data_IF_885191789560
#
_entry.id   IF_885191789560
#
_cell.length_a   1.000
_cell.length_b   1.000
_cell.length_c   1.000
_cell.angle_alpha   90.00
_cell.angle_beta   90.00
_cell.angle_gamma   90.00
#
_symmetry.space_group_name_H-M   'P 1'
#
loop_
_entity.id
_entity.type
_entity.pdbx_description
1 polymer ?
#
# COMPACT_ATOMS: atom_id res chain seq x y z
N UNK A 1 9.64 13.98 -13.85
CA UNK A 1 10.08 13.30 -13.17
C UNK A 1 9.27 11.90 -12.94
N UNK A 2 9.87 10.89 -13.58
CA UNK A 2 9.29 9.40 -13.68
C UNK A 2 9.36 8.73 -12.24
N UNK A 3 7.79 8.42 -12.40
CA UNK A 3 7.79 8.34 -10.49
C UNK A 3 7.25 6.83 -10.70
N UNK A 4 7.69 5.85 -10.79
CA UNK A 4 7.12 4.47 -10.74
C UNK A 4 6.33 4.02 -9.81
N UNK A 5 6.43 4.65 -8.79
CA UNK A 5 5.68 4.40 -7.41
C UNK A 5 4.87 5.23 -7.04
N UNK A 6 4.46 6.06 -8.27
CA UNK A 6 3.12 6.84 -8.42
C UNK A 6 2.53 6.21 -9.73
N UNK A 7 2.20 5.39 -10.17
CA UNK A 7 1.07 4.33 -10.69
C UNK A 7 0.36 4.09 -10.41
N UNK A 8 -1.13 5.11 -9.80
CA UNK A 8 -1.90 4.20 -8.99
C UNK A 8 -2.92 3.00 -9.59
N UNK A 9 -3.20 3.33 -10.85
CA UNK A 9 -3.39 1.99 -11.97
C UNK A 9 -2.81 0.68 -11.75
N UNK A 10 -1.47 0.57 -11.10
CA UNK A 10 -0.79 -0.77 -10.67
C UNK A 10 -1.66 -1.53 -9.65
N UNK A 11 -2.16 -2.50 -9.69
CA UNK A 11 -2.69 -2.97 -8.89
C UNK A 11 -2.76 -4.46 -8.41
N UNK A 12 -1.90 -5.09 -7.91
CA UNK A 12 -1.64 -6.83 -6.87
C UNK A 12 -3.06 -7.10 -7.59
N UNK A 13 -4.11 -6.73 -7.70
CA UNK A 13 -5.54 -7.46 -7.54
C UNK A 13 -5.49 -7.90 -9.38
N UNK A 14 -5.04 -7.30 -10.16
CA UNK A 14 -5.56 -7.38 -11.62
C UNK A 14 -4.77 -8.65 -12.25
N UNK A 15 -3.61 -9.50 -11.69
CA UNK A 15 -3.24 -10.39 -12.32
C UNK A 15 -2.10 -10.12 -13.58
N UNK A 16 -2.13 -8.62 -13.84
CA UNK A 16 -1.19 -8.74 -15.15
C UNK A 16 0.20 -8.49 -15.08
N UNK A 17 0.52 -9.07 -15.64
CA UNK A 17 2.36 -9.65 -15.76
C UNK A 17 3.21 -7.90 -15.67
N UNK A 18 2.43 -7.17 -16.62
CA UNK A 18 3.15 -6.17 -17.24
C UNK A 18 2.59 -4.61 -16.35
N UNK A 19 2.12 -4.60 -15.35
CA UNK A 19 1.26 -3.77 -14.96
C UNK A 19 1.77 -3.53 -13.31
N UNK A 20 3.21 -4.03 -13.08
CA UNK A 20 3.32 -3.68 -11.84
C UNK A 20 2.48 -3.95 -10.66
N UNK A 21 3.43 -3.57 -9.16
CA UNK A 21 2.60 -3.46 -8.14
C UNK A 21 2.95 -1.96 -7.16
N UNK A 22 1.88 -0.95 -7.43
CA UNK A 22 2.18 -0.08 -6.38
C UNK A 22 0.12 0.04 -5.46
N UNK A 23 1.05 -0.43 -4.20
CA UNK A 23 0.00 -0.40 -2.37
C UNK A 23 -0.08 1.16 -2.28
N UNK A 24 -0.66 1.07 -1.22
CA UNK A 24 -1.10 2.18 -0.34
C UNK A 24 0.11 2.94 0.26
N UNK A 25 0.98 2.36 0.09
CA UNK A 25 2.24 3.38 0.85
C UNK A 25 3.16 3.64 -0.07
N UNK A 26 2.96 3.14 -1.17
CA UNK A 26 4.20 3.23 -2.40
C UNK A 26 4.42 4.87 -2.45
N UNK A 27 3.03 5.56 -2.71
CA UNK A 27 3.55 6.80 -2.71
C UNK A 27 3.99 7.19 -1.31
N UNK A 28 3.92 7.16 -0.47
CA UNK A 28 4.54 7.47 0.64
C UNK A 28 5.53 7.02 1.10
N UNK A 29 5.81 6.30 0.89
CA UNK A 29 7.73 5.30 0.70
C UNK A 29 8.62 5.85 -0.58
N UNK A 30 7.43 6.89 -0.99
CA UNK A 30 8.61 7.12 -2.57
C UNK A 30 9.45 8.19 -2.40
N UNK A 31 9.84 8.68 -1.21
CA UNK A 31 11.17 9.53 -1.03
C UNK A 31 11.16 8.78 0.64
N UNK A 32 11.94 8.07 1.07
CA UNK A 32 12.63 8.12 2.18
C UNK A 32 13.81 9.06 2.35
N UNK A 33 14.52 9.08 1.61
CA UNK A 33 16.05 9.33 1.81
C UNK A 33 16.20 10.43 0.16
N UNK A 34 16.12 10.13 -0.56
CA UNK A 34 16.38 10.78 -2.13
C UNK A 34 15.33 10.93 -3.19
N UNK A 35 14.72 11.71 -3.95
CA UNK A 35 13.57 11.69 -4.85
C UNK A 35 14.75 11.43 -5.92
N UNK A 36 15.70 11.48 -5.88
CA UNK A 36 16.64 11.58 -7.34
C UNK A 36 17.06 10.13 -7.36
N UNK A 37 17.10 9.18 -6.30
CA UNK A 37 17.70 7.79 -7.01
C UNK A 37 17.24 6.54 -5.88
N UNK A 38 16.09 6.21 -5.84
CA UNK A 38 14.97 5.90 -5.29
C UNK A 38 14.16 4.65 -6.01
N UNK A 39 14.82 3.61 -6.91
CA UNK A 39 14.36 2.80 -7.30
C UNK A 39 14.21 1.70 -5.75
N UNK A 40 12.90 1.53 -5.15
CA UNK A 40 13.06 0.28 -3.83
C UNK A 40 12.24 -0.83 -4.40
N UNK A 41 11.56 -1.32 -5.51
CA UNK A 41 11.17 -2.55 -6.14
C UNK A 41 11.21 -2.62 -7.82
N UNK A 42 10.94 -3.69 -8.00
CA UNK A 42 10.78 -4.15 -9.19
C UNK A 42 9.38 -4.14 -9.42
N UNK A 43 9.13 -4.05 -10.72
CA UNK A 43 7.67 -4.04 -11.44
C UNK A 43 7.05 -5.13 -10.86
N UNK A 44 7.42 -6.46 -10.09
CA UNK A 44 6.63 -7.24 -9.55
C UNK A 44 6.73 -7.00 -8.07
N UNK A 45 7.03 -5.93 -7.37
CA UNK A 45 6.74 -5.53 -6.21
C UNK A 45 7.79 -6.25 -5.09
N UNK A 46 9.41 -6.73 -5.88
CA UNK A 46 10.08 -7.33 -5.32
C UNK A 46 11.13 -6.30 -4.74
N UNK A 47 12.05 -6.30 -3.57
CA UNK A 47 12.84 -5.32 -2.57
C UNK A 47 14.15 -5.71 -3.56
N UNK A 48 14.36 -4.17 -4.02
CA UNK A 48 15.49 -3.71 -5.15
C UNK A 48 16.65 -3.17 -3.96
N UNK A 49 17.63 -3.73 -4.55
CA UNK A 49 18.68 -2.96 -3.53
C UNK A 49 19.19 -1.56 -4.14
N UNK A 50 18.32 -0.35 -3.45
CA UNK A 50 18.88 1.20 -3.92
C UNK A 50 20.22 1.32 -4.43
N UNK A 51 21.02 1.12 -4.13
CA UNK A 51 22.60 1.38 -4.34
C UNK A 51 23.02 0.45 -5.47
N UNK A 52 22.47 -0.51 -6.15
CA UNK A 52 22.53 -1.53 -6.94
C UNK A 52 22.12 -0.48 -8.22
N UNK A 53 20.94 -0.65 -8.03
CA UNK A 53 19.77 0.07 -9.18
C UNK A 53 20.13 1.06 -9.53
N UNK A 54 21.07 2.60 -9.11
CA UNK A 54 21.34 3.55 -8.98
C UNK A 54 22.98 3.60 -9.22
N UNK A 55 23.56 2.47 -9.45
CA UNK A 55 24.84 2.33 -9.92
C UNK A 55 25.24 3.05 -11.34
N UNK A 56 24.67 3.11 -11.82
CA UNK A 56 24.68 3.60 -13.75
C UNK A 56 23.74 4.70 -14.21
N UNK A 57 22.98 5.57 -12.72
CA UNK A 57 22.73 6.96 -12.89
C UNK A 57 23.45 8.01 -12.56
N UNK A 58 23.30 8.77 -13.50
CA UNK A 58 23.94 9.87 -12.82
C UNK A 58 23.56 10.99 -11.53
N UNK A 59 23.51 11.06 -10.23
CA UNK A 59 22.87 11.87 -9.38
C UNK A 59 22.48 13.57 -10.20
N UNK A 60 21.39 13.71 -9.55
CA UNK A 60 21.17 14.84 -9.79
C UNK A 60 22.26 16.39 -9.02
N UNK A 61 22.63 17.08 -9.91
CA UNK A 61 23.40 18.44 -8.94
C UNK A 61 22.86 18.51 -8.19
N UNK A 62 23.32 19.15 -7.06
CA UNK A 62 23.11 19.92 -5.86
C UNK A 62 21.76 21.20 -6.49
N UNK A 63 22.82 22.21 -6.99
CA UNK A 63 21.78 23.30 -7.65
C UNK A 63 20.58 22.76 -8.52
N UNK A 64 20.52 21.82 -9.58
CA UNK A 64 19.81 21.55 -10.02
C UNK A 64 18.18 21.21 -8.99
N UNK A 65 18.47 20.51 -8.01
CA UNK A 65 17.55 20.47 -6.99
C UNK A 65 16.23 21.36 -7.02
N UNK A 66 16.75 22.39 -6.96
CA UNK A 66 15.72 23.81 -6.90
C UNK A 66 14.89 23.98 -8.22
N UNK A 67 15.38 23.27 -9.24
CA UNK A 67 14.52 23.22 -10.44
C UNK A 67 13.55 22.31 -10.29
N UNK A 68 13.11 21.41 -9.48
CA UNK A 68 12.15 20.26 -9.27
C UNK A 68 10.93 21.49 -8.89
N UNK A 69 9.40 21.26 -9.61
CA UNK A 69 8.71 22.27 -8.86
C UNK A 69 7.75 21.21 -7.95
N UNK A 70 7.62 20.18 -8.59
CA UNK A 70 6.54 19.28 -8.01
C UNK A 70 6.74 17.82 -8.47
N UNK A 71 6.01 16.97 -7.98
CA UNK A 71 5.97 15.60 -8.60
C UNK A 71 4.52 15.20 -9.52
N UNK A 72 4.47 14.10 -10.06
CA UNK A 72 3.10 13.58 -10.49
C UNK A 72 2.88 12.18 -10.12
N UNK A 73 1.93 11.53 -9.86
CA UNK A 73 1.31 10.66 -10.12
C UNK A 73 0.45 10.59 -11.57
N UNK A 74 0.20 9.07 -12.01
CA UNK A 74 -0.29 8.91 -13.01
C UNK A 74 -1.51 7.63 -12.80
N UNK A 75 -2.61 7.46 -13.62
CA UNK A 75 -3.52 6.59 -13.67
C UNK A 75 -3.85 6.72 -15.48
N UNK A 76 -3.76 5.48 -15.98
CA UNK A 76 -3.90 5.10 -16.95
C UNK A 76 -5.03 4.05 -17.44
N UNK A 77 -5.87 4.30 -18.24
CA UNK A 77 -7.14 3.95 -18.52
C UNK A 77 -7.37 2.44 -18.98
N UNK A 78 -6.67 1.69 -19.18
CA UNK A 78 -6.29 0.48 -20.01
C UNK A 78 -7.21 -0.34 -19.47
N UNK A 79 -7.59 -0.54 -18.15
CA UNK A 79 -8.47 -1.21 -17.55
C UNK A 79 -9.50 -0.89 -16.51
N UNK A 80 -9.82 0.42 -16.51
CA UNK A 80 -10.84 1.23 -15.88
C UNK A 80 -12.20 1.27 -16.97
N UNK A 81 -13.32 0.63 -16.14
CA UNK A 81 -14.63 0.72 -16.38
C UNK A 81 -15.35 1.42 -16.19
N UNK A 82 -15.36 2.42 -15.22
CA UNK A 82 -16.11 3.00 -14.60
C UNK A 82 -15.32 4.28 -13.73
N UNK A 83 -16.47 5.24 -13.23
CA UNK A 83 -15.39 6.36 -12.33
C UNK A 83 -15.46 6.25 -10.96
N UNK A 84 -16.13 5.04 -10.33
CA UNK A 84 -15.84 3.97 -9.16
C UNK A 84 -14.68 3.49 -9.46
N UNK A 85 -14.37 2.89 -10.35
CA UNK A 85 -12.84 2.15 -10.32
C UNK A 85 -11.73 3.22 -10.53
N UNK A 86 -11.83 4.09 -11.16
CA UNK A 86 -10.92 5.50 -10.66
C UNK A 86 -10.65 5.91 -9.56
N UNK A 87 -11.67 5.94 -8.60
CA UNK A 87 -11.88 6.03 -7.51
C UNK A 87 -11.05 4.97 -6.71
N UNK A 88 -11.47 4.38 -6.67
CA UNK A 88 -11.23 2.45 -6.07
C UNK A 88 -9.19 2.65 -6.99
N UNK A 89 -8.73 2.85 -7.95
CA UNK A 89 -7.69 3.25 -8.14
C UNK A 89 -6.44 4.17 -7.33
N UNK A 90 -7.23 5.61 -7.49
CA UNK A 90 -6.64 6.67 -6.58
C UNK A 90 -6.57 6.76 -5.25
N UNK A 91 -7.50 6.38 -4.49
CA UNK A 91 -7.60 6.41 -3.05
C UNK A 91 -7.46 5.02 -2.35
N UNK A 92 -6.80 4.72 -1.57
CA UNK A 92 -5.99 5.81 -0.69
C UNK A 92 -4.44 6.29 -0.83
N UNK A 93 -4.35 5.39 -2.02
CA UNK A 93 -2.55 5.92 -2.66
C UNK A 93 -2.60 7.43 -2.93
N UNK A 94 -3.40 8.14 -3.65
CA UNK A 94 -3.46 9.57 -3.92
C UNK A 94 -2.83 10.41 -2.38
N UNK A 95 -3.33 9.99 -1.32
CA UNK A 95 -2.78 10.82 -0.15
C UNK A 95 -1.25 10.48 0.33
N UNK A 96 -0.67 9.60 -0.25
CA UNK A 96 1.20 9.28 -0.04
C UNK A 96 1.79 10.38 -1.29
N UNK A 97 0.95 10.78 -2.65
CA UNK A 97 1.84 11.41 -3.24
C UNK A 97 1.19 12.82 -2.83
N UNK A 98 0.01 13.55 -2.24
CA UNK A 98 0.05 14.59 -1.65
C UNK A 98 0.79 14.85 -0.04
N UNK A 99 0.78 13.89 0.49
CA UNK A 99 1.93 13.76 1.60
C UNK A 99 3.23 14.38 1.07
N UNK A 100 3.85 13.73 0.17
CA UNK A 100 4.94 14.16 -0.57
C UNK A 100 5.05 15.42 -1.50
N UNK A 101 4.08 15.34 -1.66
CA UNK A 101 3.93 16.97 -2.46
C UNK A 101 4.19 18.23 -1.57
N UNK A 102 3.81 18.24 -0.43
CA UNK A 102 3.63 19.22 0.20
C UNK A 102 4.64 19.40 1.46
N UNK A 103 4.92 17.80 1.83
CA UNK A 103 6.45 17.88 2.34
C UNK A 103 7.58 17.55 1.71
N UNK A 104 8.21 17.92 1.38
CA UNK A 104 9.47 17.37 0.55
C UNK A 104 10.39 17.44 1.42
N UNK A 105 10.71 17.66 2.50
CA UNK A 105 11.86 17.40 3.23
C UNK A 105 11.26 16.57 4.68
N UNK A 106 10.47 16.09 5.13
CA UNK A 106 9.95 15.21 6.33
C UNK A 106 11.05 15.26 7.23
N UNK A 107 10.87 15.66 8.17
CA UNK A 107 12.26 15.26 9.62
C UNK A 107 12.38 14.06 9.63
N UNK A 108 11.60 13.10 9.31
CA UNK A 108 12.13 11.23 9.18
C UNK A 108 12.99 11.37 7.98
N UNK A 109 12.84 11.72 7.39
CA UNK A 109 14.01 11.91 6.05
C UNK A 109 15.08 12.21 6.09
N UNK A 110 15.63 13.08 7.41
CA UNK A 110 16.37 13.46 7.54
C UNK A 110 16.90 12.84 8.87
N UNK A 111 16.49 11.69 9.53
CA UNK A 111 16.93 10.99 10.87
C UNK A 111 17.71 9.99 9.95
N UNK A 112 18.88 9.41 10.44
CA UNK A 112 18.97 7.93 10.29
C UNK A 112 18.62 7.01 11.49
N UNK A 113 18.13 6.10 10.57
CA UNK A 113 17.47 4.90 11.70
C UNK A 113 15.75 4.80 10.73
N UNK A 114 15.49 3.37 11.16
CA UNK A 114 14.24 2.54 10.49
C UNK A 114 13.22 3.40 11.68
N UNK A 115 13.14 3.14 13.05
CA UNK A 115 12.37 4.10 14.01
C UNK A 115 11.42 5.25 13.39
N UNK A 116 12.38 6.26 13.02
CA UNK A 116 11.69 7.54 12.50
C UNK A 116 10.55 7.44 11.49
N UNK A 117 11.07 6.57 10.45
CA UNK A 117 9.94 5.87 9.32
C UNK A 117 8.80 5.49 9.72
N UNK A 118 9.04 4.48 10.88
CA UNK A 118 8.16 3.17 10.90
C UNK A 118 6.94 4.48 11.85
N UNK A 119 7.71 5.37 12.76
CA UNK A 119 6.63 6.27 13.73
C UNK A 119 5.97 7.05 12.64
N UNK A 120 6.62 7.41 11.78
CA UNK A 120 6.12 8.44 10.55
C UNK A 120 5.28 7.71 9.64
N UNK A 121 5.13 6.59 9.18
CA UNK A 121 4.34 5.89 9.03
C UNK A 121 3.08 5.58 9.23
N UNK A 122 3.26 5.05 11.06
CA UNK A 122 1.89 4.92 11.64
C UNK A 122 1.23 6.03 11.97
N UNK A 123 2.00 7.09 11.79
CA UNK A 123 0.96 8.60 12.08
C UNK A 123 0.38 8.61 10.44
N UNK A 124 0.67 8.35 9.84
CA UNK A 124 0.21 8.29 8.51
C UNK A 124 -0.76 7.46 8.07
N UNK A 125 -0.67 6.30 8.13
CA UNK A 125 -1.74 5.22 8.55
C UNK A 125 -3.09 5.71 9.45
N UNK A 126 -2.61 6.13 10.43
CA UNK A 126 -3.47 6.43 11.20
C UNK A 126 -4.40 7.60 10.80
N UNK A 127 -4.01 9.07 10.19
CA UNK A 127 -4.31 9.68 9.83
C UNK A 127 -5.25 9.58 8.33
N UNK A 128 -5.09 8.30 7.73
CA UNK A 128 -5.80 7.54 6.18
C UNK A 128 -7.02 7.20 6.97
N UNK A 129 -6.83 6.33 8.08
CA UNK A 129 -7.75 5.43 8.30
C UNK A 129 -8.74 6.02 9.32
N UNK A 130 -8.80 6.83 9.99
CA UNK A 130 -9.38 7.70 11.03
C UNK A 130 -9.94 8.80 10.50
N UNK A 131 -9.29 9.68 9.46
CA UNK A 131 -9.68 10.95 8.62
C UNK A 131 -10.18 10.81 7.10
N UNK A 132 -9.12 10.52 6.38
CA UNK A 132 -9.10 10.55 5.60
C UNK A 132 -10.41 9.55 4.61
N UNK A 133 -10.16 7.99 5.19
CA UNK A 133 -11.38 7.10 4.43
C UNK A 133 -12.60 7.30 4.92
N UNK A 134 -12.82 7.75 6.29
CA UNK A 134 -14.77 8.49 6.85
C UNK A 134 -14.92 9.86 5.80
N UNK A 135 -14.13 11.01 5.68
CA UNK A 135 -14.23 11.86 4.83
C UNK A 135 -14.72 10.95 3.69
N UNK A 136 -13.94 10.82 3.05
CA UNK A 136 -14.60 9.77 1.84
C UNK A 136 -15.80 9.38 1.48
N UNK A 137 -16.05 8.58 2.77
CA UNK A 137 -17.01 7.88 2.89
C UNK A 137 -18.29 8.51 2.89
N UNK A 138 -18.01 9.42 3.73
CA UNK A 138 -18.98 10.32 4.16
C UNK A 138 -19.43 11.41 2.37
N UNK A 139 -18.17 11.67 1.89
CA UNK A 139 -18.61 12.01 0.61
C UNK A 139 -19.11 10.99 -0.71
N UNK A 140 -19.32 9.71 -0.62
CA UNK A 140 -19.82 8.74 -1.20
C UNK A 140 -18.73 8.57 -2.59
N UNK A 141 -17.57 8.80 -2.57
CA UNK A 141 -16.44 8.66 -2.79
C UNK A 141 -15.76 7.32 -2.45
N UNK A 142 -15.38 6.26 -3.90
CA UNK A 142 -14.51 5.33 -3.26
C UNK A 142 -13.56 4.95 -3.24
N UNK A 143 -13.24 4.19 -2.81
CA UNK A 143 -11.69 3.78 -2.09
C UNK A 143 -11.59 2.26 -1.99
N UNK A 144 -9.89 2.16 -2.07
CA UNK A 144 -9.89 0.63 -1.57
C UNK A 144 -9.61 0.40 -0.41
N UNK A 145 -9.70 -0.41 0.23
CA UNK A 145 -9.73 -1.18 1.84
C UNK A 145 -8.00 -2.43 1.55
N UNK A 146 -7.05 -2.05 1.91
CA UNK A 146 -5.83 -2.84 2.24
C UNK A 146 -5.95 -4.64 1.75
N UNK A 147 -5.79 -5.26 1.61
CA UNK A 147 -6.11 -6.46 1.66
C UNK A 147 -4.98 -6.64 3.23
N UNK A 148 -5.55 -8.05 3.99
CA UNK A 148 -4.48 -8.01 5.38
C UNK A 148 -3.63 -8.76 4.47
N UNK A 149 -2.53 -8.81 5.17
CA UNK A 149 -1.46 -9.35 5.68
C UNK A 149 -1.74 -11.16 6.40
N UNK A 150 -1.33 -12.12 6.00
CA UNK A 150 -1.55 -14.06 7.07
C UNK A 150 -0.31 -14.32 6.55
N UNK A 151 -0.44 -15.14 7.39
CA UNK A 151 0.76 -16.03 7.39
C UNK A 151 0.79 -17.58 8.71
N UNK A 152 1.07 -18.29 8.21
CA UNK A 152 1.03 -19.62 8.68
C UNK A 152 2.93 -19.67 9.44
N UNK A 153 3.04 -19.42 10.59
CA UNK A 153 4.43 -20.27 10.93
C UNK A 153 4.60 -20.85 12.13
N UNK A 154 4.80 -21.74 12.78
CA UNK A 154 4.85 -22.47 13.31
C UNK A 154 3.57 -23.64 14.07
N UNK A 155 2.52 -23.63 13.07
CA UNK A 155 1.00 -23.78 13.25
C UNK A 155 0.61 -22.47 13.47
N UNK A 156 0.80 -21.68 13.59
CA UNK A 156 -0.07 -20.47 14.13
C UNK A 156 -0.18 -19.50 12.78
N UNK A 157 -1.47 -19.26 12.67
CA UNK A 157 -2.04 -17.86 12.00
C UNK A 157 -1.68 -16.57 12.09
N UNK A 158 -0.91 -15.56 11.63
CA UNK A 158 -0.66 -14.74 12.15
C UNK A 158 -1.30 -13.54 10.76
N UNK A 159 -1.94 -13.25 10.82
CA UNK A 159 -2.80 -11.63 10.43
C UNK A 159 -2.49 -10.32 10.61
N UNK A 160 -1.89 -9.36 9.73
CA UNK A 160 -2.21 -7.96 9.74
C UNK A 160 -2.92 -7.28 9.05
N UNK A 161 -3.03 -6.23 9.28
CA UNK A 161 -3.49 -4.92 8.53
C UNK A 161 -3.07 -3.75 8.39
N UNK A 162 -2.86 -2.65 7.67
CA UNK A 162 -2.20 -1.29 7.35
C UNK A 162 -3.26 -0.47 7.96
N UNK A 163 -4.35 -0.41 7.73
CA UNK A 163 -5.73 0.62 8.29
C UNK A 163 -6.01 -0.10 9.49
N UNK A 164 -5.80 1.22 10.80
CA UNK A 164 -6.39 0.67 11.87
C UNK A 164 -7.69 0.64 12.43
N UNK A 165 -7.94 -0.46 13.01
CA UNK A 165 -9.38 -0.57 13.62
C UNK A 165 -10.30 -1.13 12.20
N UNK A 166 -9.47 -1.62 10.77
CA UNK A 166 -10.07 -2.64 9.99
C UNK A 166 -10.10 -3.95 10.63
N UNK A 167 -11.33 -4.43 10.21
CA UNK A 167 -11.76 -6.32 11.06
C UNK A 167 -11.22 -6.91 10.21
N UNK A 168 -10.26 -8.19 10.08
CA UNK A 168 -9.73 -9.13 9.84
C UNK A 168 -11.32 -10.10 9.74
N UNK A 169 -11.69 -10.62 8.71
CA UNK A 169 -12.44 -12.04 9.09
C UNK A 169 -11.79 -12.93 8.17
N UNK A 170 -11.92 -14.50 8.74
CA UNK A 170 -10.92 -15.65 7.77
C UNK A 170 -12.15 -16.70 7.79
N UNK A 171 -11.99 -17.61 7.04
CA UNK A 171 -12.44 -18.75 6.92
C UNK A 171 -11.26 -19.64 6.91
N UNK A 172 -11.30 -21.10 7.23
CA UNK A 172 -10.62 -22.29 7.02
C UNK A 172 -11.21 -23.24 6.16
N UNK A 173 -12.10 -23.13 5.86
CA UNK A 173 -12.66 -24.43 4.78
C UNK A 173 -12.69 -23.96 3.21
N UNK A 174 -12.01 -23.02 2.96
CA UNK A 174 -11.85 -22.32 1.64
C UNK A 174 -13.27 -21.74 1.28
N UNK A 175 -14.27 -21.43 2.00
CA UNK A 175 -15.21 -20.80 1.52
C UNK A 175 -14.74 -19.14 1.69
N UNK A 176 -15.45 -18.16 1.00
CA UNK A 176 -15.04 -16.47 1.31
C UNK A 176 -15.34 -16.19 2.25
N UNK A 177 -14.40 -15.14 3.25
CA UNK A 177 -15.01 -14.37 4.14
C UNK A 177 -15.78 -13.24 4.17
N UNK A 178 -17.01 -13.41 5.06
CA UNK A 178 -18.05 -12.56 5.03
C UNK A 178 -17.71 -11.05 6.70
N UNK A 179 -18.84 -11.01 6.22
CA UNK A 179 -18.86 -9.63 8.08
C UNK A 179 -19.02 -10.71 9.01
N UNK A 180 -19.94 -11.70 8.87
CA UNK A 180 -20.50 -13.21 9.85
C UNK A 180 -18.92 -13.97 10.30
N UNK A 181 -18.15 -13.82 8.76
CA UNK A 181 -17.28 -14.92 9.44
C UNK A 181 -16.54 -14.78 10.56
N UNK A 182 -15.32 -15.77 11.69
CA UNK A 182 -14.71 -15.10 12.38
C UNK A 182 -13.67 -14.46 12.44
N UNK A 183 -13.56 -13.53 13.38
CA UNK A 183 -12.62 -12.28 13.52
C UNK A 183 -11.24 -12.79 13.95
N UNK A 184 -10.51 -12.27 13.65
CA UNK A 184 -9.12 -12.67 13.66
C UNK A 184 -8.58 -11.36 14.80
N UNK A 185 -8.28 -12.02 16.09
CA UNK A 185 -7.93 -10.96 17.10
C UNK A 185 -6.60 -11.11 17.36
N UNK A 186 -6.29 -12.88 17.42
CA UNK A 186 -4.63 -12.79 18.16
C UNK A 186 -4.33 -14.33 17.17
N UNK A 187 -3.02 -14.13 17.36
CA UNK A 187 -2.39 -15.85 16.95
C UNK A 187 -2.98 -17.02 17.14
N UNK A 188 -3.60 -17.94 16.13
CA UNK A 188 -4.43 -19.04 16.11
C UNK A 188 -3.95 -20.15 16.32
N UNK A 189 -4.16 -21.22 16.36
CA UNK A 189 -3.88 -22.42 15.99
C UNK A 189 -4.56 -23.20 14.57
N UNK A 190 -3.90 -23.46 13.41
CA UNK A 190 -4.22 -23.52 12.39
C UNK A 190 -3.66 -24.84 11.62
N UNK A 191 -4.64 -25.97 11.16
CA UNK A 191 -4.26 -26.61 10.56
C UNK A 191 -5.07 -27.39 9.25
N UNK A 192 -5.42 -26.41 8.93
CA UNK A 192 -6.25 -25.98 7.66
C UNK A 192 -5.54 -25.99 6.38
N UNK A 193 -6.09 -26.65 5.23
CA UNK A 193 -5.18 -26.91 4.10
C UNK A 193 -5.40 -25.46 3.46
N UNK A 194 -6.62 -24.84 3.53
CA UNK A 194 -7.09 -23.89 3.03
C UNK A 194 -7.23 -22.34 3.52
N UNK A 195 -6.74 -21.67 3.92
CA UNK A 195 -6.82 -20.12 4.72
C UNK A 195 -7.61 -19.33 3.88
N UNK A 196 -8.52 -18.22 3.93
CA UNK A 196 -8.61 -17.12 3.34
C UNK A 196 -9.10 -15.52 4.59
N UNK A 197 -8.98 -14.57 3.92
CA UNK A 197 -9.25 -13.31 4.83
C UNK A 197 -9.38 -12.38 4.54
N UNK A 198 -10.07 -11.67 4.65
CA UNK A 198 -10.50 -10.15 3.81
C UNK A 198 -10.38 -9.17 5.20
N UNK A 199 -9.74 -8.03 5.09
CA UNK A 199 -10.46 -7.05 5.93
C UNK A 199 -11.08 -6.34 5.43
N UNK A 200 -12.28 -5.66 6.71
CA UNK A 200 -13.43 -4.99 6.51
C UNK A 200 -13.27 -3.57 7.50
N UNK A 201 -13.86 -2.52 6.37
CA UNK A 201 -13.60 -1.31 7.17
C UNK A 201 -14.84 0.18 6.38
N UNK A 202 -15.56 0.19 7.59
CA UNK A 202 -16.53 1.59 7.06
C UNK A 202 -17.73 1.02 5.88
N UNK A 203 -17.99 -0.32 6.34
CA UNK A 203 -19.16 -0.48 5.61
C UNK A 203 -18.50 -1.35 4.20
N UNK A 204 -17.17 -1.38 3.89
CA UNK A 204 -16.38 -1.82 2.88
C UNK A 204 -15.28 -3.10 3.03
N UNK A 205 -15.11 -3.83 1.64
CA UNK A 205 -13.87 -5.04 2.26
C UNK A 205 -12.67 -4.93 1.02
N UNK A 206 -11.87 -5.95 1.58
CA UNK A 206 -11.35 -5.67 0.85
C UNK A 206 -11.26 -6.88 -0.16
N UNK A 207 -9.89 -6.92 -1.90
CA UNK A 207 -9.97 -8.39 -1.53
C UNK A 207 -9.82 -9.45 -0.96
N UNK A 208 -10.36 -10.36 -1.53
CA UNK A 208 -9.64 -11.72 -0.47
C UNK A 208 -8.05 -12.27 -1.12
N UNK A 209 -7.57 -12.23 0.32
CA UNK A 209 -6.16 -13.20 0.23
C UNK A 209 -6.31 -14.51 0.45
N UNK A 210 -5.61 -15.57 -0.42
CA UNK A 210 -5.55 -17.31 -0.22
C UNK A 210 -4.31 -17.45 0.25
N UNK A 211 -4.03 -18.30 1.75
CA UNK A 211 -2.56 -19.18 1.25
C UNK A 211 -3.49 -20.42 1.64
N UNK A 212 -2.49 -21.02 0.86
CA UNK A 212 -2.47 -22.76 0.46
C UNK A 212 -1.40 -23.36 1.51
N UNK A 213 -1.86 -23.91 2.47
CA UNK A 213 -0.84 -24.38 3.39
C UNK A 213 -1.14 -26.08 2.68
N UNK A 214 0.49 -26.81 1.97
CA UNK A 214 1.13 -27.93 2.26
C UNK A 214 1.30 -28.88 2.85
#
# INVERSE_FOLDING_TARGET
LYMDMAYCNHQQENGLSWGGYVNEYNSFDMLPYDIYSSVKQTLKGEPVNPRTASMHKTPLRKEARAQIKGIQGQVWAETIRSFEQVEYYLFPKMFGLIERAWNIQPTWSQQKGEQAYEAAKQKYNAQIAYHELPRLAKRGVNFRIAAPGIVLQDGLLYANTTIPNAIIRYTTDGSEPTENSPEWTTPITCNAKQIKAKAFYLGKSSITISLNTN
#
